data_IF_797312823489
#
_entry.id   IF_797312823489
#
_cell.length_a   1.000
_cell.length_b   1.000
_cell.length_c   1.000
_cell.angle_alpha   90.00
_cell.angle_beta   90.00
_cell.angle_gamma   90.00
#
_symmetry.space_group_name_H-M   'P 1'
#
loop_
_entity.id
_entity.type
_entity.pdbx_description
1 polymer ?
#
# COMPACT_ATOMS: atom_id res chain seq x y z
N UNK A 1 32.91 41.98 -47.01
CA UNK A 1 31.49 41.23 -47.31
C UNK A 1 31.33 40.53 -46.27
N UNK A 2 30.41 41.14 -45.35
CA UNK A 2 29.58 40.49 -43.52
C UNK A 2 28.69 39.32 -44.20
N UNK A 3 29.56 38.05 -43.67
CA UNK A 3 28.04 36.90 -43.31
C UNK A 3 27.56 36.98 -42.01
N UNK A 4 26.61 37.44 -41.66
CA UNK A 4 25.99 37.01 -40.49
C UNK A 4 24.71 35.57 -40.82
N UNK A 5 24.88 35.12 -40.05
CA UNK A 5 24.59 33.64 -39.59
C UNK A 5 23.92 33.68 -38.44
N UNK A 6 22.42 33.49 -38.43
CA UNK A 6 21.73 33.64 -37.16
C UNK A 6 20.97 32.32 -36.47
N UNK A 7 21.04 32.36 -35.02
CA UNK A 7 20.04 31.28 -34.12
C UNK A 7 18.62 31.81 -34.04
N UNK A 8 17.68 31.81 -34.91
CA UNK A 8 16.49 32.23 -35.19
C UNK A 8 15.59 31.33 -35.80
N UNK A 9 15.22 30.10 -35.44
CA UNK A 9 14.08 28.90 -35.90
C UNK A 9 14.00 28.05 -35.19
N UNK A 10 13.12 28.59 -33.77
CA UNK A 10 12.80 27.25 -33.29
C UNK A 10 12.04 27.59 -32.22
N UNK A 11 11.20 28.74 -32.06
CA UNK A 11 9.94 29.40 -31.33
C UNK A 11 8.80 29.31 -32.19
N UNK A 12 8.04 28.19 -32.68
CA UNK A 12 6.84 27.87 -33.97
C UNK A 12 6.21 26.48 -32.94
N UNK A 13 5.88 26.25 -32.24
CA UNK A 13 5.53 25.07 -32.27
C UNK A 13 4.47 25.02 -30.62
N UNK A 14 4.01 26.11 -30.28
CA UNK A 14 3.34 26.07 -29.33
C UNK A 14 2.02 27.19 -29.29
N UNK A 15 1.60 27.25 -29.89
CA UNK A 15 -0.14 27.73 -30.52
C UNK A 15 -0.82 26.80 -31.52
N UNK A 16 -1.48 25.77 -31.17
CA UNK A 16 -2.61 25.51 -32.32
C UNK A 16 -3.26 24.01 -31.83
N UNK A 17 -3.69 23.73 -30.17
CA UNK A 17 -4.64 23.19 -30.04
C UNK A 17 -5.26 23.71 -28.65
N UNK A 18 -6.08 24.50 -28.87
CA UNK A 18 -7.51 24.80 -28.15
C UNK A 18 -8.65 25.75 -28.88
N UNK A 19 -9.18 24.76 -29.14
CA UNK A 19 -10.44 25.43 -29.56
C UNK A 19 -11.64 24.48 -30.59
N UNK A 20 -13.15 24.32 -29.68
CA UNK A 20 -14.21 23.79 -30.31
C UNK A 20 -14.23 22.42 -30.32
N UNK A 21 -14.75 21.88 -29.14
CA UNK A 21 -16.51 21.10 -29.24
C UNK A 21 -17.14 21.43 -28.11
N UNK A 22 -18.06 22.42 -28.23
CA UNK A 22 -19.40 22.25 -27.39
C UNK A 22 -20.81 22.29 -28.35
N UNK A 23 -21.62 21.64 -28.23
CA UNK A 23 -22.95 21.34 -28.69
C UNK A 23 -23.39 20.15 -27.61
N UNK A 24 -24.63 20.43 -27.14
CA UNK A 24 -25.35 19.97 -26.13
C UNK A 24 -26.29 18.83 -26.92
N UNK A 25 -26.27 17.80 -25.68
CA UNK A 25 -27.87 16.87 -25.67
C UNK A 25 -27.98 16.84 -24.31
N UNK A 26 -29.17 17.33 -23.71
CA UNK A 26 -29.99 17.14 -22.79
C UNK A 26 -30.26 15.46 -22.41
N UNK A 27 -29.79 14.36 -21.80
CA UNK A 27 -30.84 13.38 -21.67
C UNK A 27 -31.09 13.34 -19.82
N UNK A 28 -32.66 13.04 -19.76
CA UNK A 28 -33.41 12.98 -19.09
C UNK A 28 -32.69 11.92 -18.03
N UNK A 29 -33.01 12.14 -16.68
CA UNK A 29 -33.05 11.23 -15.23
C UNK A 29 -33.46 10.07 -15.72
N UNK A 30 -33.29 8.87 -16.20
CA UNK A 30 -33.91 7.27 -15.40
C UNK A 30 -33.47 6.67 -14.63
N UNK A 31 -33.62 6.36 -13.31
CA UNK A 31 -33.67 5.56 -12.45
C UNK A 31 -33.45 3.46 -13.04
N UNK A 32 -32.39 3.23 -13.31
CA UNK A 32 -32.45 1.68 -13.02
C UNK A 32 -32.64 0.92 -12.05
N UNK A 33 -34.04 0.61 -12.02
CA UNK A 33 -34.86 -0.48 -10.90
C UNK A 33 -33.60 -2.02 -11.22
N UNK A 34 -32.59 -2.51 -10.21
CA UNK A 34 -32.15 -3.48 -10.29
C UNK A 34 -32.84 -4.46 -10.04
N UNK A 35 -33.90 -5.40 -11.09
CA UNK A 35 -34.48 -6.52 -10.65
C UNK A 35 -33.54 -7.53 -10.42
N UNK A 36 -33.63 -7.96 -9.02
CA UNK A 36 -32.76 -9.77 -8.49
C UNK A 36 -33.14 -10.21 -9.75
N UNK A 37 -32.61 -11.29 -10.73
CA UNK A 37 -32.26 -12.33 -11.48
C UNK A 37 -31.71 -13.29 -10.39
N UNK A 38 -32.45 -14.35 -9.98
CA UNK A 38 -31.39 -15.37 -9.67
C UNK A 38 -31.44 -16.56 -10.94
N UNK A 39 -30.16 -16.94 -10.65
CA UNK A 39 -29.48 -17.90 -11.90
C UNK A 39 -29.76 -19.24 -11.19
N UNK A 40 -30.72 -20.05 -11.70
CA UNK A 40 -31.48 -21.57 -11.26
C UNK A 40 -29.76 -22.35 -11.52
N UNK A 41 -29.69 -23.02 -10.34
CA UNK A 41 -28.72 -24.57 -10.40
C UNK A 41 -29.26 -25.15 -11.93
N UNK A 42 -28.32 -25.64 -12.68
CA UNK A 42 -28.13 -26.53 -13.51
C UNK A 42 -27.02 -27.96 -13.47
N UNK A 43 -27.59 -28.76 -11.96
CA UNK A 43 -26.73 -30.24 -12.56
C UNK A 43 -26.38 -30.82 -13.70
N UNK A 44 -25.53 -31.41 -13.64
CA UNK A 44 -25.40 -31.88 -14.75
C UNK A 44 -24.01 -33.10 -14.10
N UNK A 45 -24.94 -33.92 -14.16
CA UNK A 45 -24.49 -36.20 -13.63
C UNK A 45 -23.53 -36.37 -14.94
N UNK A 46 -22.47 -36.68 -14.59
CA UNK A 46 -21.54 -37.66 -14.99
C UNK A 46 -21.00 -38.13 -16.25
N UNK A 47 -19.96 -38.40 -16.41
CA UNK A 47 -19.25 -39.29 -17.29
C UNK A 47 -17.65 -39.73 -16.97
N UNK A 48 -17.53 -40.99 -16.74
CA UNK A 48 -16.42 -42.11 -16.22
C UNK A 48 -15.18 -41.86 -17.32
N UNK A 49 -14.02 -42.24 -16.61
CA UNK A 49 -12.94 -41.96 -16.74
C UNK A 49 -11.49 -41.36 -17.08
N UNK A 50 -10.20 -42.09 -15.73
CA UNK A 50 -10.02 -43.21 -15.52
C UNK A 50 -8.43 -43.48 -15.76
N UNK A 51 -7.59 -42.76 -14.91
CA UNK A 51 -5.84 -42.88 -14.98
C UNK A 51 -5.47 -42.63 -13.67
N UNK A 52 -4.33 -42.79 -13.41
CA UNK A 52 -4.05 -43.33 -11.70
C UNK A 52 -3.14 -42.10 -11.09
N UNK A 53 -2.83 -42.02 -10.01
CA UNK A 53 -3.00 -41.13 -8.84
C UNK A 53 -1.41 -40.81 -9.39
N UNK A 54 -0.88 -39.79 -9.33
CA UNK A 54 0.30 -38.71 -9.04
C UNK A 54 0.30 -37.84 -8.26
N UNK A 55 0.58 -37.51 -7.11
CA UNK A 55 1.54 -36.48 -6.03
C UNK A 55 0.50 -35.50 -5.60
N UNK A 56 -0.41 -35.69 -4.50
CA UNK A 56 -0.84 -34.25 -3.89
C UNK A 56 0.60 -33.03 -3.40
N UNK A 57 -0.31 -32.17 -4.14
CA UNK A 57 1.21 -30.81 -3.58
C UNK A 57 -0.35 -29.51 -3.64
N UNK A 58 -0.70 -29.20 -2.34
CA UNK A 58 -1.79 -28.14 -2.33
C UNK A 58 -2.17 -27.47 -3.39
N UNK A 59 -3.57 -26.34 -3.09
CA UNK A 59 -3.73 -25.19 -4.01
C UNK A 59 -2.87 -24.15 -3.04
N UNK A 60 -2.69 -22.93 -3.83
CA UNK A 60 -1.85 -22.15 -2.79
C UNK A 60 -3.34 -21.30 -2.63
N UNK A 61 -3.75 -21.51 -1.19
CA UNK A 61 -4.55 -20.19 -0.73
C UNK A 61 -3.58 -18.62 -0.46
N UNK A 62 -4.58 -17.49 -1.19
CA UNK A 62 -4.03 -16.87 -0.93
C UNK A 62 -4.69 -16.54 0.28
N UNK A 63 -4.15 -15.98 0.83
CA UNK A 63 -4.51 -15.61 2.60
C UNK A 63 -4.37 -14.19 2.02
N UNK A 64 -5.73 -13.45 2.18
CA UNK A 64 -6.11 -12.35 2.81
C UNK A 64 -6.02 -12.33 4.49
N UNK A 65 -4.76 -12.50 4.78
CA UNK A 65 -4.40 -12.51 6.34
C UNK A 65 -4.67 -11.32 7.03
N UNK A 66 -6.08 -10.59 6.87
CA UNK A 66 -6.60 -10.05 7.64
C UNK A 66 -6.97 -10.20 9.23
N UNK A 67 -5.02 -9.70 10.00
CA UNK A 67 -5.07 -9.95 11.44
C UNK A 67 -5.69 -8.58 12.26
N UNK A 68 -6.68 -9.17 12.04
CA UNK A 68 -7.50 -8.00 12.79
C UNK A 68 -6.76 -7.65 14.68
N UNK A 69 -5.95 -7.48 14.71
CA UNK A 69 -5.37 -6.98 16.09
C UNK A 69 -6.31 -6.03 16.67
N UNK A 70 -7.42 -6.41 17.35
CA UNK A 70 -7.90 -5.59 17.76
C UNK A 70 -7.35 -5.93 19.36
N UNK A 71 -6.31 -5.37 19.85
CA UNK A 71 -5.83 -5.49 21.13
C UNK A 71 -6.09 -4.33 22.05
N UNK A 72 -7.03 -5.21 23.23
CA UNK A 72 -7.30 -4.01 24.25
C UNK A 72 -6.48 -4.22 25.48
N UNK A 73 -6.33 -3.20 25.71
CA UNK A 73 -5.12 -2.69 27.08
C UNK A 73 -6.47 -1.81 27.90
N UNK A 74 -6.62 -2.45 28.91
CA UNK A 74 -7.42 -1.37 30.17
C UNK A 74 -6.42 -1.35 31.24
N UNK A 75 -6.10 -0.38 30.73
CA UNK A 75 -4.08 0.06 32.09
C UNK A 75 -5.33 0.46 33.12
N UNK A 76 -4.83 -0.13 34.56
CA UNK A 76 -5.53 0.28 35.55
C UNK A 76 -5.77 1.61 36.49
N UNK A 77 -6.59 2.45 36.52
CA UNK A 77 -6.20 3.85 36.41
C UNK A 77 -5.24 4.13 37.44
N UNK A 78 -4.08 4.96 37.11
CA UNK A 78 -3.11 4.95 37.97
C UNK A 78 -3.93 6.03 39.19
N UNK A 79 -3.36 5.31 40.53
CA UNK A 79 -3.40 6.03 41.53
C UNK A 79 -4.39 7.04 42.14
N UNK A 80 -5.48 6.93 42.14
CA UNK A 80 -6.41 8.15 42.68
C UNK A 80 -5.54 8.18 44.08
N UNK A 81 -5.17 9.38 43.94
CA UNK A 81 -4.40 10.01 45.44
C UNK A 81 -6.20 10.62 46.31
N UNK A 82 -6.63 9.31 47.19
CA UNK A 82 -7.47 9.64 47.78
C UNK A 82 -7.48 10.92 48.77
N UNK A 83 -8.14 11.89 48.03
CA UNK A 83 -7.91 12.88 48.72
C UNK A 83 -9.66 12.89 49.51
N UNK A 84 -9.63 12.22 50.74
CA UNK A 84 -10.63 11.61 51.58
C UNK A 84 -11.37 13.06 51.37
N UNK A 85 -12.56 13.23 50.66
CA UNK A 85 -13.76 13.94 51.18
C UNK A 85 -14.80 13.63 50.75
N UNK A 86 -15.49 13.07 51.80
CA UNK A 86 -16.59 12.50 52.05
C UNK A 86 -17.85 13.23 51.69
N UNK A 87 -18.70 13.23 50.39
CA UNK A 87 -19.93 13.99 50.23
C UNK A 87 -20.76 13.38 49.47
N UNK A 88 -19.98 13.21 47.90
CA UNK A 88 -21.16 12.88 46.86
C UNK A 88 -20.48 11.71 46.41
N UNK A 89 -21.40 10.84 45.93
CA UNK A 89 -21.48 9.66 45.06
C UNK A 89 -21.89 10.21 43.76
N UNK A 90 -20.68 10.63 43.19
CA UNK A 90 -20.07 10.86 42.04
C UNK A 90 -19.71 9.55 41.18
N UNK A 91 -20.34 9.12 40.42
CA UNK A 91 -20.28 7.85 39.80
C UNK A 91 -18.63 7.71 39.33
N UNK A 92 -17.81 7.21 39.15
CA UNK A 92 -16.39 6.89 38.84
C UNK A 92 -16.19 7.44 37.42
N UNK A 93 -15.59 8.32 36.71
CA UNK A 93 -15.83 9.01 35.09
C UNK A 93 -14.39 7.67 34.73
N UNK A 94 -14.92 6.57 33.75
CA UNK A 94 -14.08 6.24 33.36
C UNK A 94 -13.71 6.31 32.01
N UNK A 95 -12.31 6.00 31.54
CA UNK A 95 -11.96 5.55 30.45
C UNK A 95 -11.56 4.50 29.65
N UNK A 96 -12.37 4.55 28.61
CA UNK A 96 -11.76 3.85 27.28
C UNK A 96 -10.66 3.90 26.57
N UNK A 97 -9.55 3.12 25.86
CA UNK A 97 -8.96 2.98 25.09
C UNK A 97 -9.28 1.72 24.09
N UNK A 98 -9.48 2.49 22.63
CA UNK A 98 -9.64 1.28 21.90
C UNK A 98 -8.33 1.76 20.96
N UNK A 99 -8.23 0.35 20.17
CA UNK A 99 -7.29 0.20 18.72
C UNK A 99 -8.04 -0.21 17.44
N UNK A 100 -8.02 0.69 16.20
CA UNK A 100 -8.60 0.26 15.20
C UNK A 100 -7.57 0.54 13.97
N UNK A 101 -7.67 -0.07 13.02
CA UNK A 101 -6.89 0.29 11.89
C UNK A 101 -7.90 0.38 10.69
N UNK A 102 -7.38 1.42 10.05
CA UNK A 102 -8.38 1.57 8.48
C UNK A 102 -6.99 1.70 7.51
N UNK A 103 -7.33 1.36 6.50
CA UNK A 103 -6.88 1.25 5.41
C UNK A 103 -7.26 1.56 4.13
N UNK A 104 -6.99 1.80 3.15
CA UNK A 104 -6.95 2.28 1.79
C UNK A 104 -6.31 1.96 0.72
N UNK A 105 -6.69 1.17 -0.42
CA UNK A 105 -5.71 0.82 -1.56
C UNK A 105 -5.95 1.66 -3.14
N UNK A 106 -4.80 2.49 -3.86
CA UNK A 106 -5.14 3.07 -4.90
C UNK A 106 -4.15 2.32 -5.27
N UNK A 107 -4.29 2.79 -6.72
CA UNK A 107 -3.54 2.45 -7.85
C UNK A 107 -2.37 3.02 -7.88
N UNK A 108 -1.11 2.30 -7.61
CA UNK A 108 0.45 2.91 -8.31
C UNK A 108 0.45 3.62 -9.44
N UNK A 109 1.14 5.02 -8.71
CA UNK A 109 1.51 5.70 -9.90
C UNK A 109 3.23 5.64 -10.36
N UNK A 110 3.70 4.83 -9.52
CA UNK A 110 5.00 4.26 -10.17
C UNK A 110 5.44 2.86 -9.80
N UNK A 111 6.03 1.96 -10.34
CA UNK A 111 6.34 1.03 -10.52
C UNK A 111 7.67 1.04 -11.02
N UNK A 112 8.53 0.00 -10.32
CA UNK A 112 10.03 -0.65 -10.39
C UNK A 112 9.65 -2.04 -10.91
N UNK A 113 10.82 -2.42 -11.78
CA UNK A 113 11.24 -3.94 -12.33
C UNK A 113 12.03 -3.72 -11.14
N UNK A 114 12.27 -4.39 -9.78
CA UNK A 114 13.33 -5.16 -9.66
C UNK A 114 14.06 -6.05 -9.86
N UNK A 115 15.11 -6.43 -9.96
CA UNK A 115 16.55 -7.66 -10.37
C UNK A 115 17.12 -7.84 -9.10
N UNK A 116 17.88 -8.78 -8.53
CA UNK A 116 18.60 -8.92 -7.91
C UNK A 116 19.34 -10.41 -8.33
N UNK A 117 20.90 -10.06 -9.11
CA UNK A 117 21.76 -10.76 -9.53
C UNK A 117 22.20 -11.93 -8.71
N UNK A 118 22.31 -12.90 -9.23
CA UNK A 118 23.12 -14.39 -8.52
C UNK A 118 23.98 -13.84 -7.70
N UNK A 119 24.25 -14.09 -6.54
CA UNK A 119 25.59 -13.54 -4.99
C UNK A 119 26.88 -14.28 -5.77
N UNK A 120 27.82 -13.46 -6.51
CA UNK A 120 28.96 -14.20 -6.02
C UNK A 120 29.51 -13.70 -4.84
N UNK A 121 29.95 -14.62 -4.28
CA UNK A 121 31.07 -14.81 -3.23
C UNK A 121 32.32 -14.14 -3.54
N UNK A 122 33.38 -13.47 -3.46
CA UNK A 122 34.57 -13.25 -3.10
C UNK A 122 35.62 -13.01 -2.29
N UNK A 123 36.51 -12.85 -1.69
CA UNK A 123 37.00 -13.17 -0.61
C UNK A 123 36.85 -11.89 0.66
N UNK A 124 36.09 -11.08 0.11
CA UNK A 124 35.43 -10.00 1.18
C UNK A 124 34.19 -9.72 1.39
N UNK A 125 33.77 -11.27 0.68
CA UNK A 125 31.94 -10.63 0.81
C UNK A 125 31.29 -10.72 -0.72
N UNK A 126 29.84 -10.88 -0.88
CA UNK A 126 29.38 -10.87 -1.93
C UNK A 126 30.10 -9.89 -3.08
N UNK A 127 30.28 -10.22 -4.47
CA UNK A 127 31.04 -9.14 -5.10
C UNK A 127 30.13 -8.33 -5.58
N UNK A 128 30.80 -7.15 -6.07
CA UNK A 128 28.99 -6.26 -6.38
C UNK A 128 29.30 -6.21 -8.18
N UNK A 129 28.09 -5.49 -8.46
CA UNK A 129 28.52 -5.59 -10.05
C UNK A 129 29.59 -4.31 -10.58
N UNK A 130 30.18 -4.92 -11.47
CA UNK A 130 31.48 -3.99 -12.02
C UNK A 130 31.34 -3.02 -12.49
N UNK A 131 31.85 -2.16 -12.67
CA UNK A 131 31.94 -0.54 -13.55
C UNK A 131 31.30 -1.16 -15.21
N UNK A 132 31.70 -2.15 -15.29
CA UNK A 132 31.69 -2.58 -17.14
C UNK A 132 30.46 -3.67 -17.04
N UNK A 133 30.14 -4.12 -16.22
CA UNK A 133 28.81 -4.66 -16.12
C UNK A 133 27.71 -3.75 -15.90
N UNK A 134 27.55 -2.80 -14.88
CA UNK A 134 26.73 -1.19 -15.24
C UNK A 134 26.42 -0.95 -16.52
N UNK A 135 27.54 -0.53 -16.68
CA UNK A 135 28.22 -0.10 -18.18
C UNK A 135 27.20 -0.68 -19.45
N UNK A 136 27.23 -1.89 -19.72
CA UNK A 136 26.45 -3.19 -20.21
C UNK A 136 25.25 -3.15 -20.26
N UNK A 137 24.62 -3.45 -19.03
CA UNK A 137 23.31 -3.13 -18.70
C UNK A 137 22.53 -2.14 -18.59
N UNK A 138 23.18 -0.94 -18.88
CA UNK A 138 22.68 0.33 -19.59
C UNK A 138 22.90 0.34 -20.58
N UNK A 139 23.61 -0.39 -21.86
CA UNK A 139 23.59 -0.27 -22.86
C UNK A 139 22.32 -1.37 -23.22
N UNK A 140 22.53 -2.33 -22.81
CA UNK A 140 21.26 -3.53 -23.08
C UNK A 140 20.05 -3.14 -23.11
N UNK A 141 19.80 -2.19 -21.43
CA UNK A 141 18.58 -1.69 -21.43
C UNK A 141 18.04 -0.10 -22.48
N UNK A 142 19.17 0.55 -23.11
CA UNK A 142 18.99 1.75 -23.93
C UNK A 142 18.01 0.51 -25.20
N UNK A 143 18.61 -0.38 -25.43
CA UNK A 143 18.12 -1.43 -26.83
C UNK A 143 16.79 -1.33 -26.89
N UNK A 144 16.43 -1.33 -25.57
CA UNK A 144 14.56 -1.75 -25.59
C UNK A 144 13.99 -0.32 -25.00
N UNK A 145 14.94 0.59 -25.22
CA UNK A 145 13.86 2.27 -24.73
C UNK A 145 14.24 2.58 -23.55
N UNK A 146 14.65 2.03 -22.89
CA UNK A 146 14.59 2.34 -21.32
C UNK A 146 15.87 3.58 -21.34
N UNK A 147 15.49 4.51 -20.73
CA UNK A 147 15.99 5.70 -20.24
C UNK A 147 17.39 5.11 -19.08
N UNK A 148 18.54 5.81 -19.23
CA UNK A 148 19.46 5.74 -18.07
C UNK A 148 19.37 6.47 -16.99
N UNK A 149 18.71 7.37 -16.94
CA UNK A 149 17.72 8.43 -15.62
C UNK A 149 16.70 7.21 -14.85
N UNK A 150 16.61 6.55 -15.49
CA UNK A 150 14.95 5.43 -15.21
C UNK A 150 15.65 4.36 -14.44
N UNK A 151 17.06 3.80 -14.57
CA UNK A 151 17.96 2.67 -13.95
C UNK A 151 18.56 2.98 -12.99
N UNK A 152 18.55 2.61 -11.73
CA UNK A 152 19.09 2.56 -10.30
C UNK A 152 19.68 1.16 -9.90
N UNK A 153 20.68 1.44 -9.56
CA UNK A 153 22.01 0.50 -8.97
C UNK A 153 21.92 0.23 -8.14
N UNK A 154 21.30 -0.10 -7.11
CA UNK A 154 21.06 0.36 -5.61
C UNK A 154 22.08 -1.27 -4.77
N UNK A 155 22.87 -0.43 -3.74
CA UNK A 155 23.88 -1.35 -2.67
C UNK A 155 23.60 -1.25 -1.28
N UNK A 156 23.66 -2.09 -0.84
CA UNK A 156 23.29 -2.33 0.44
C UNK A 156 24.39 -2.40 1.40
N UNK A 157 25.53 -1.77 1.54
CA UNK A 157 27.11 -1.88 2.04
C UNK A 157 27.47 -2.84 1.75
N UNK A 158 28.75 -3.20 2.86
CA UNK A 158 29.57 -4.32 2.31
C UNK A 158 28.46 -5.74 2.21
N UNK A 159 27.87 -5.91 2.58
CA UNK A 159 27.42 -7.55 2.73
C UNK A 159 25.72 -7.55 2.33
N UNK A 160 25.13 -6.42 2.13
CA UNK A 160 24.14 -6.16 1.30
C UNK A 160 24.07 -6.63 -0.29
N UNK A 161 23.06 -6.67 -0.62
CA UNK A 161 23.01 -7.41 -2.37
C UNK A 161 22.88 -6.21 -3.01
N UNK A 162 23.52 -6.01 -4.37
CA UNK A 162 23.09 -5.77 -5.47
C UNK A 162 22.08 -5.86 -6.17
N UNK A 163 21.09 -4.37 -6.35
CA UNK A 163 20.02 -4.58 -7.25
C UNK A 163 19.92 -3.49 -8.39
N UNK A 164 19.04 -4.41 -9.69
CA UNK A 164 18.83 -3.43 -10.62
C UNK A 164 17.53 -3.14 -10.32
N UNK A 165 16.85 -1.43 -10.35
CA UNK A 165 15.55 -1.28 -10.15
C UNK A 165 15.32 -0.14 -11.67
N UNK A 166 14.42 -0.69 -12.06
CA UNK A 166 14.13 0.17 -13.45
C UNK A 166 12.47 0.80 -13.07
N UNK A 167 12.52 1.82 -13.41
CA UNK A 167 11.80 2.93 -13.63
C UNK A 167 10.50 2.76 -14.54
N UNK A 168 9.16 2.42 -14.20
CA UNK A 168 8.05 1.98 -14.96
C UNK A 168 7.04 2.77 -15.13
N UNK A 169 6.32 3.05 -15.98
CA UNK A 169 4.98 3.63 -15.74
C UNK A 169 3.89 2.25 -15.66
N UNK A 170 3.00 2.39 -14.86
CA UNK A 170 2.20 1.18 -14.65
C UNK A 170 1.31 0.26 -15.90
N UNK A 171 1.40 1.50 -17.10
CA UNK A 171 0.74 0.78 -18.02
C UNK A 171 1.97 -0.16 -19.08
N UNK A 172 3.20 0.24 -18.91
CA UNK A 172 4.23 -0.35 -19.73
C UNK A 172 4.46 -1.66 -18.68
N UNK A 173 4.15 -2.18 -17.50
CA UNK A 173 4.56 -3.36 -16.83
C UNK A 173 4.37 -4.40 -17.82
N UNK A 174 3.65 -5.08 -18.41
CA UNK A 174 3.09 -6.20 -18.81
C UNK A 174 3.79 -6.28 -20.80
N UNK A 175 4.50 -5.19 -20.87
CA UNK A 175 4.99 -5.24 -22.25
C UNK A 175 6.44 -5.21 -21.89
N UNK A 176 7.30 -4.64 -20.57
CA UNK A 176 8.56 -4.34 -20.47
C UNK A 176 8.97 -5.24 -19.71
N UNK A 177 8.35 -5.94 -18.68
CA UNK A 177 9.12 -6.70 -17.54
C UNK A 177 10.11 -7.64 -17.67
N UNK A 178 9.70 -8.19 -18.87
CA UNK A 178 10.47 -9.75 -18.96
C UNK A 178 11.28 -9.50 -19.96
N UNK A 179 12.03 -8.61 -20.93
CA UNK A 179 12.43 -7.84 -21.75
C UNK A 179 13.47 -6.91 -21.06
N UNK A 180 13.20 -6.48 -19.56
CA UNK A 180 13.94 -5.82 -19.02
C UNK A 180 15.11 -6.73 -18.16
N UNK A 181 14.19 -8.09 -17.65
CA UNK A 181 14.49 -8.92 -17.01
C UNK A 181 15.73 -9.69 -17.83
N UNK A 182 15.52 -10.61 -19.31
CA UNK A 182 16.12 -10.24 -20.33
C UNK A 182 17.83 -9.86 -20.42
N UNK A 183 17.44 -8.47 -21.01
CA UNK A 183 18.72 -7.32 -20.98
C UNK A 183 19.80 -7.50 -20.11
N UNK A 184 18.74 -7.56 -18.48
CA UNK A 184 19.80 -7.39 -17.48
C UNK A 184 20.49 -9.04 -17.43
N UNK A 185 19.30 -10.04 -17.59
CA UNK A 185 20.33 -11.42 -17.40
C UNK A 185 21.68 -11.77 -18.38
N UNK A 186 21.22 -11.30 -19.36
CA UNK A 186 22.51 -11.43 -20.94
C UNK A 186 23.50 -10.65 -20.14
N UNK A 187 23.76 -9.72 -19.27
CA UNK A 187 25.40 -9.14 -18.42
C UNK A 187 25.60 -10.01 -17.45
N UNK A 188 24.66 -10.51 -16.68
CA UNK A 188 24.56 -10.81 -14.91
C UNK A 188 24.77 -12.39 -15.14
N UNK A 189 23.90 -12.44 -16.40
CA UNK A 189 24.54 -14.62 -16.29
C UNK A 189 22.72 -15.09 -16.08
N UNK A 190 22.46 -14.14 -14.13
CA UNK A 190 21.10 -15.12 -13.66
C UNK A 190 20.75 -14.31 -12.54
N UNK A 191 19.65 -13.74 -12.47
CA UNK A 191 19.12 -13.69 -10.96
C UNK A 191 18.98 -14.46 -9.70
N UNK A 192 19.09 -14.00 -8.78
CA UNK A 192 18.64 -14.65 -7.77
C UNK A 192 16.77 -14.30 -7.39
N UNK A 193 16.69 -13.70 -7.68
CA UNK A 193 14.99 -13.46 -7.47
C UNK A 193 15.06 -11.52 -8.20
N UNK A 194 13.45 -11.60 -8.83
CA UNK A 194 13.10 -10.53 -9.50
C UNK A 194 11.47 -10.03 -9.77
N UNK A 195 11.35 -9.11 -9.83
CA UNK A 195 9.66 -8.96 -9.97
C UNK A 195 9.31 -7.37 -9.54
N UNK A 196 8.13 -7.26 -9.62
CA UNK A 196 7.59 -5.61 -9.41
C UNK A 196 7.35 -4.97 -7.70
N UNK A 197 7.60 -3.71 -8.12
CA UNK A 197 7.57 -3.56 -7.19
C UNK A 197 6.45 -2.01 -6.91
N UNK A 198 5.87 -1.57 -6.58
CA UNK A 198 4.38 -0.59 -6.80
C UNK A 198 4.95 0.29 -5.86
N UNK A 199 4.14 1.68 -6.33
CA UNK A 199 4.73 2.73 -5.43
C UNK A 199 3.96 3.91 -5.56
N UNK A 200 3.65 4.53 -4.57
CA UNK A 200 2.67 5.85 -4.46
C UNK A 200 3.76 7.21 -4.60
N UNK A 201 3.24 7.91 -5.36
CA UNK A 201 4.02 9.61 -5.05
C UNK A 201 3.70 10.26 -3.90
N UNK A 202 4.41 11.38 -3.52
CA UNK A 202 3.71 12.05 -2.25
C UNK A 202 2.31 11.97 -1.76
N UNK A 203 1.89 12.69 -2.91
CA UNK A 203 0.29 13.30 -3.14
C UNK A 203 -0.72 12.50 -2.75
N UNK A 204 -0.39 11.09 -3.38
CA UNK A 204 -0.97 9.93 -3.54
C UNK A 204 -1.02 9.53 -2.09
N UNK A 205 0.35 8.98 -1.56
CA UNK A 205 0.44 9.16 -0.47
C UNK A 205 -0.43 9.34 1.12
N UNK A 206 -0.08 10.27 0.53
CA UNK A 206 -0.80 11.43 1.90
C UNK A 206 -2.07 11.31 1.52
N UNK A 207 -2.83 11.26 0.08
CA UNK A 207 -4.35 11.21 0.14
C UNK A 207 -4.57 9.94 0.46
N UNK A 208 -3.97 8.67 0.00
CA UNK A 208 -3.98 7.20 1.05
C UNK A 208 -4.44 7.08 2.21
N UNK A 209 -3.29 7.52 3.27
CA UNK A 209 -2.70 8.27 4.66
C UNK A 209 -3.98 8.96 5.22
N UNK A 210 -4.89 10.14 4.44
CA UNK A 210 -5.88 11.23 5.49
C UNK A 210 -7.30 10.19 4.66
N UNK A 211 -7.11 9.06 4.02
CA UNK A 211 -8.55 7.93 4.37
C UNK A 211 -8.66 7.34 4.51
N UNK A 212 -7.20 6.55 5.08
CA UNK A 212 -7.29 5.57 6.42
C UNK A 212 -7.46 5.67 7.40
N UNK A 213 -7.36 7.04 7.74
CA UNK A 213 -7.09 7.99 9.07
C UNK A 213 -8.76 8.12 9.22
N UNK A 214 -9.05 8.50 8.20
CA UNK A 214 -10.92 9.03 8.31
C UNK A 214 -11.25 7.24 8.70
N UNK A 215 -11.12 6.14 8.04
CA UNK A 215 -11.96 4.87 7.88
C UNK A 215 -11.27 4.57 9.15
N UNK A 216 -10.03 4.65 10.07
CA UNK A 216 -9.09 4.16 11.76
C UNK A 216 -10.48 4.87 12.26
N UNK A 217 -11.03 6.27 12.48
CA UNK A 217 -11.32 7.23 13.40
C UNK A 217 -12.68 6.54 13.43
N UNK A 218 -13.25 6.16 12.37
CA UNK A 218 -14.92 5.74 12.13
C UNK A 218 -15.18 4.49 12.87
N UNK A 219 -13.63 3.70 12.45
CA UNK A 219 -14.35 2.36 13.49
C UNK A 219 -13.61 2.15 14.71
N UNK A 220 -13.35 3.31 15.26
CA UNK A 220 -12.54 3.20 16.92
C UNK A 220 -13.68 3.79 17.43
N UNK A 221 -14.41 4.59 16.89
CA UNK A 221 -15.55 5.31 17.47
C UNK A 221 -16.79 4.77 17.52
N UNK A 222 -17.06 3.36 16.31
CA UNK A 222 -17.59 2.16 16.46
C UNK A 222 -17.55 1.16 17.39
N UNK A 223 -16.40 1.22 17.30
CA UNK A 223 -15.47 -0.02 18.67
C UNK A 223 -15.70 0.13 20.05
N UNK A 224 -15.61 1.51 20.29
CA UNK A 224 -15.92 2.43 21.40
C UNK A 224 -17.40 2.70 22.33
N UNK A 225 -18.55 2.90 20.71
CA UNK A 225 -19.74 2.60 21.41
C UNK A 225 -20.19 1.42 21.83
N UNK A 226 -20.11 0.48 20.79
CA UNK A 226 -20.14 -1.00 20.84
C UNK A 226 -19.63 -1.30 22.37
N UNK A 227 -18.52 -1.25 22.72
CA UNK A 227 -17.78 -1.80 24.19
C UNK A 227 -18.49 -0.99 25.35
N UNK A 228 -18.81 0.36 25.50
CA UNK A 228 -19.62 1.22 25.72
C UNK A 228 -21.25 0.66 26.11
N UNK A 229 -21.86 -0.19 25.10
CA UNK A 229 -23.31 -0.34 25.58
C UNK A 229 -22.98 -1.77 26.24
N UNK A 230 -22.10 -2.55 25.17
CA UNK A 230 -22.36 -3.29 26.30
C UNK A 230 -21.53 -3.85 27.89
N UNK A 231 -20.97 -2.39 28.00
CA UNK A 231 -20.74 -2.22 29.70
C UNK A 231 -22.15 -1.59 30.36
N UNK A 232 -22.75 -1.07 29.97
CA UNK A 232 -23.84 -0.46 30.67
C UNK A 232 -23.52 0.90 30.44
N UNK A 233 -22.55 1.41 29.61
CA UNK A 233 -22.00 3.22 29.75
C UNK A 233 -21.99 3.36 28.83
N UNK A 234 -22.21 5.13 28.37
CA UNK A 234 -22.53 5.73 27.38
C UNK A 234 -21.00 6.50 27.41
N UNK A 235 -20.57 6.38 25.63
CA UNK A 235 -19.53 6.61 25.18
C UNK A 235 -19.24 8.32 25.30
N UNK A 236 -18.36 8.48 26.08
CA UNK A 236 -18.35 10.78 26.02
C UNK A 236 -17.16 10.73 25.37
N UNK A 237 -16.70 12.23 25.09
CA UNK A 237 -15.61 13.07 24.32
C UNK A 237 -14.35 12.21 24.34
N UNK A 238 -13.77 12.22 23.19
CA UNK A 238 -12.08 11.90 23.19
C UNK A 238 -11.40 12.88 23.88
N UNK A 239 -10.36 12.01 24.29
CA UNK A 239 -9.28 12.72 25.16
C UNK A 239 -8.02 12.53 24.99
N UNK A 240 -7.74 11.95 24.36
CA UNK A 240 -6.91 11.16 23.68
C UNK A 240 -6.77 10.82 22.27
N UNK A 241 -5.87 10.64 21.36
CA UNK A 241 -5.56 10.12 20.21
C UNK A 241 -3.91 9.96 19.64
N UNK A 242 -3.37 8.75 19.33
CA UNK A 242 -2.36 8.39 18.85
C UNK A 242 -2.44 7.71 17.71
N UNK A 243 -1.59 7.64 17.06
CA UNK A 243 -1.14 7.16 15.72
C UNK A 243 -0.18 5.94 16.21
N UNK A 244 -0.47 5.54 16.46
CA UNK A 244 0.87 4.22 16.29
C UNK A 244 1.51 3.75 14.63
N UNK A 245 2.83 3.58 14.75
CA UNK A 245 3.35 3.28 13.84
C UNK A 245 2.35 1.96 13.33
N UNK A 246 1.85 1.70 12.27
CA UNK A 246 1.87 0.55 11.68
C UNK A 246 2.67 -0.19 11.39
N UNK A 247 3.11 -1.28 10.95
CA UNK A 247 3.81 -1.38 9.87
C UNK A 247 3.37 -1.38 8.96
N UNK A 248 3.68 -0.35 8.06
CA UNK A 248 3.40 0.21 6.97
C UNK A 248 4.23 -0.65 5.83
N UNK A 249 3.03 -2.02 5.28
CA UNK A 249 3.85 -2.82 4.59
C UNK A 249 4.79 -2.03 2.93
N UNK A 250 5.16 -1.10 3.39
CA UNK A 250 5.72 -0.53 1.82
C UNK A 250 6.64 -0.50 1.64
N UNK A 251 7.47 -0.88 0.46
CA UNK A 251 8.77 -1.04 0.36
C UNK A 251 10.03 0.40 0.28
N UNK A 252 10.96 0.29 1.17
CA UNK A 252 12.02 1.46 0.64
C UNK A 252 12.80 1.23 -0.07
N UNK A 253 13.23 2.55 -1.08
CA UNK A 253 13.84 2.60 -2.55
C UNK A 253 15.03 2.74 -1.69
N UNK A 254 16.10 2.41 -1.85
CA UNK A 254 17.62 2.98 -1.46
C UNK A 254 18.10 3.71 -2.07
N UNK A 255 17.51 5.35 -2.37
CA UNK A 255 18.02 6.15 -2.97
C UNK A 255 17.02 7.07 -3.46
N UNK A 256 15.44 7.15 -3.55
CA UNK A 256 14.69 8.11 -3.15
C UNK A 256 15.11 8.64 -2.47
N UNK A 257 14.86 10.12 -2.89
CA UNK A 257 14.75 11.16 -1.94
C UNK A 257 14.22 11.79 -1.00
N UNK A 258 12.56 10.79 -1.30
CA UNK A 258 11.39 10.82 -0.57
C UNK A 258 11.15 9.84 -0.03
N UNK A 259 11.45 9.66 1.13
CA UNK A 259 11.18 8.67 1.98
C UNK A 259 9.48 8.98 2.48
N UNK A 260 8.61 8.52 1.59
CA UNK A 260 7.04 8.47 1.92
C UNK A 260 6.84 7.84 2.81
N UNK A 261 5.64 8.13 3.90
CA UNK A 261 5.34 7.09 4.91
C UNK A 261 4.53 6.20 4.47
N UNK A 262 3.93 5.83 3.06
CA UNK A 262 3.92 4.90 2.15
C UNK A 262 5.05 3.98 1.57
N UNK A 263 6.43 4.29 1.87
CA UNK A 263 7.30 3.70 1.73
C UNK A 263 7.94 3.21 2.72
N UNK A 264 7.97 3.24 3.86
CA UNK A 264 8.44 2.62 4.93
C UNK A 264 8.29 1.35 6.06
N UNK A 265 9.30 0.37 5.14
CA UNK A 265 9.30 -0.89 5.92
C UNK A 265 9.22 -2.25 6.33
N UNK A 266 9.42 -2.75 5.06
CA UNK A 266 9.52 -4.00 5.09
C UNK A 266 11.28 -4.51 5.66
N UNK A 267 11.23 -5.32 6.20
CA UNK A 267 12.38 -5.49 6.64
C UNK A 267 13.47 -6.02 5.77
N UNK A 268 13.55 -6.13 4.51
CA UNK A 268 14.50 -7.21 3.36
C UNK A 268 13.37 -6.32 2.06
N UNK A 269 13.54 -5.14 1.57
CA UNK A 269 13.40 -4.43 0.23
C UNK A 269 12.82 -5.67 -0.87
N UNK A 270 13.75 -6.66 -0.70
CA UNK A 270 14.05 -7.25 -1.93
C UNK A 270 13.01 -9.04 -1.61
N UNK A 271 12.39 -9.29 -0.59
CA UNK A 271 11.86 -10.38 -0.22
C UNK A 271 10.15 -10.20 -0.62
N UNK A 272 9.92 -9.04 -1.08
CA UNK A 272 8.72 -9.18 -1.43
C UNK A 272 8.36 -8.67 -2.52
N UNK A 273 8.80 -8.91 -4.00
CA UNK A 273 8.64 -8.38 -4.80
C UNK A 273 6.90 -8.98 -5.48
N UNK A 274 6.30 -8.66 -6.63
CA UNK A 274 5.40 -9.09 -7.07
C UNK A 274 5.26 -10.05 -8.44
N UNK A 275 5.07 -10.31 -8.71
CA UNK A 275 5.21 -11.48 -9.87
C UNK A 275 4.28 -10.03 -11.18
N UNK A 276 4.72 -10.23 -12.09
CA UNK A 276 5.01 -9.20 -13.61
C UNK A 276 3.65 -8.88 -13.85
N UNK A 277 2.73 -9.89 -13.72
CA UNK A 277 1.37 -9.77 -14.12
C UNK A 277 0.51 -9.45 -12.80
N UNK A 278 1.30 -8.93 -11.97
CA UNK A 278 -0.04 -8.24 -10.67
C UNK A 278 -0.49 -6.66 -10.91
N UNK A 279 -1.43 -6.87 -10.00
CA UNK A 279 -2.01 -5.23 -10.21
C UNK A 279 -1.24 -4.33 -9.21
N UNK A 280 -1.70 -3.52 -10.02
CA UNK A 280 -0.24 -2.17 -9.67
C UNK A 280 -1.32 -1.28 -8.27
N UNK A 281 -1.21 -2.17 -7.46
CA UNK A 281 -2.30 -1.85 -5.94
C UNK A 281 -1.20 -1.62 -5.10
N UNK A 282 -1.75 -0.39 -4.16
CA UNK A 282 -0.85 -0.15 -3.40
C UNK A 282 -1.76 0.11 -1.81
N UNK A 283 -1.81 -0.92 -0.96
CA UNK A 283 -2.90 -0.87 0.43
C UNK A 283 -1.70 -0.03 1.61
N UNK A 284 -2.02 0.99 1.55
CA UNK A 284 -2.11 2.12 3.22
C UNK A 284 -2.77 1.74 4.47
N UNK A 285 -2.15 1.28 5.25
CA UNK A 285 -3.11 1.09 6.80
C UNK A 285 -2.72 2.36 7.53
N UNK A 286 -3.46 2.36 8.17
CA UNK A 286 -3.06 3.41 9.36
C UNK A 286 -3.48 2.96 10.93
N UNK A 287 -3.01 2.68 11.75
CA UNK A 287 -3.21 2.23 13.44
C UNK A 287 -3.52 3.21 13.96
N UNK A 288 -4.65 3.45 15.06
CA UNK A 288 -4.96 4.27 15.47
C UNK A 288 -5.53 3.75 17.05
N UNK A 289 -5.11 4.48 18.07
CA UNK A 289 -5.45 4.44 19.20
C UNK A 289 -6.10 5.75 19.63
N UNK A 290 -7.49 5.59 20.50
CA UNK A 290 -7.95 6.74 20.60
C UNK A 290 -8.84 6.16 22.49
N UNK A 291 -8.35 7.09 22.82
CA UNK A 291 -9.22 7.13 23.87
C UNK A 291 -10.59 8.39 24.69
N UNK A 292 -11.55 7.64 25.02
CA UNK A 292 -12.55 8.29 25.45
C UNK A 292 -12.88 8.01 26.27
N UNK A 293 -13.47 9.04 27.38
CA UNK A 293 -14.60 8.82 28.64
C UNK A 293 -15.44 8.40 28.60
N UNK A 294 -15.73 7.88 29.68
CA UNK A 294 -16.81 6.67 29.82
C UNK A 294 -17.49 7.46 30.62
N UNK A 295 -19.07 7.38 30.62
CA UNK A 295 -19.87 7.48 31.86
C UNK A 295 -20.97 6.61 31.95
N UNK A 296 -21.60 6.30 33.20
CA UNK A 296 -23.05 5.76 33.26
C UNK A 296 -23.61 6.11 32.63
N UNK A 297 -24.76 5.15 31.78
CA UNK A 297 -25.94 5.06 31.22
C UNK A 297 -26.88 5.79 32.05
N UNK A 298 -27.69 6.70 32.09
CA UNK A 298 -28.54 7.54 32.32
C UNK A 298 -29.58 6.91 32.85
N UNK A 299 -29.38 5.42 33.86
CA UNK A 299 -30.61 4.86 34.32
C UNK A 299 -31.86 5.66 34.45
N UNK A 300 -32.81 5.72 33.55
CA UNK A 300 -33.97 7.03 33.59
C UNK A 300 -34.77 5.46 34.42
N UNK A 301 -34.85 5.99 35.70
CA UNK A 301 -36.01 5.20 36.71
C UNK A 301 -37.29 5.44 36.38
N UNK A 302 -37.48 4.63 35.23
CA UNK A 302 -39.29 4.57 35.27
C UNK A 302 -40.20 4.57 36.51
N UNK A 303 -40.54 5.10 36.93
CA UNK A 303 -41.64 5.30 37.96
C UNK A 303 -42.38 4.82 37.51
N UNK A 304 -42.42 3.00 37.33
CA UNK A 304 -43.98 2.38 37.24
C UNK A 304 -44.73 2.55 38.70
N UNK A 305 -45.82 3.59 38.00
CA UNK A 305 -46.91 3.73 39.19
C UNK A 305 -48.03 2.56 39.04
#
# INVERSE_FOLDING_TARGET
>A
MYGLSGPLRLMALFALVVAAVSVACSHEAGTPALTAAVPQSASMDTATGGLPPTDESAPATSSSDSRNFGGFNLSPIAQMETTENEGENKAAEGKLTVSATGSETLVADVAYVVIVPERNYGLSGPEQLSADDRSDILEKLAEIGIAEEDVEFDYQGRYGETSVSVKLEPSEIAELSEAILDAVEEVVRRSEYYGLRFVLSAENCDRAMSLARRDAVSSAAKFADDLAQALGMEQGAVIAAQENPAPNRAYLLVGADDVSACNSQANDPYRNLFPFDADAEVEVSVNLEVTYLMQPADVEVSDAQ
#
